data_IF_862620356138
#
_entry.id   IF_862620356138
#
_cell.length_a   1.000
_cell.length_b   1.000
_cell.length_c   1.000
_cell.angle_alpha   90.00
_cell.angle_beta   90.00
_cell.angle_gamma   90.00
#
_symmetry.space_group_name_H-M   'P 1'
#
loop_
_entity.id
_entity.type
_entity.pdbx_description
1 polymer ?
#
# COMPACT_ATOMS: atom_id res chain seq x y z
N UNK A 1 8.36 -3.39 27.44
CA UNK A 1 7.12 -4.27 27.09
C UNK A 1 5.92 -3.51 28.12
N UNK A 2 5.41 -2.68 27.24
CA UNK A 2 4.58 -1.48 28.18
C UNK A 2 3.14 -1.64 26.96
N UNK A 3 2.79 -1.82 27.78
CA UNK A 3 1.06 -2.00 28.26
C UNK A 3 0.26 -1.26 26.46
N UNK A 4 0.11 -1.95 25.75
CA UNK A 4 -0.62 -1.95 24.52
C UNK A 4 -2.08 -1.53 25.31
N UNK A 5 -3.26 -0.61 24.96
CA UNK A 5 -4.60 -0.81 25.65
C UNK A 5 -5.07 -2.30 24.61
N UNK A 6 -5.97 -2.50 26.24
CA UNK A 6 -7.03 -4.04 25.59
C UNK A 6 -7.68 -3.19 23.94
N UNK A 7 -7.99 -2.31 23.98
CA UNK A 7 -8.83 -1.61 23.01
C UNK A 7 -7.85 -1.67 21.43
N UNK A 8 -6.37 -1.84 21.60
CA UNK A 8 -5.86 -1.51 20.22
C UNK A 8 -5.49 -3.14 19.78
N UNK A 9 -6.03 -3.83 20.95
CA UNK A 9 -6.09 -5.48 20.14
C UNK A 9 -7.16 -5.94 19.82
N UNK A 10 -8.54 -5.11 20.50
CA UNK A 10 -9.53 -5.74 19.64
C UNK A 10 -9.96 -5.38 18.19
N UNK A 11 -9.29 -3.80 17.83
CA UNK A 11 -9.29 -3.26 16.47
C UNK A 11 -9.15 -4.37 15.59
N UNK A 12 -7.80 -4.94 15.53
CA UNK A 12 -7.20 -6.09 14.26
C UNK A 12 -8.15 -6.78 14.67
N UNK A 13 -8.89 -7.59 15.45
CA UNK A 13 -9.97 -8.74 14.91
C UNK A 13 -11.42 -8.66 14.50
N UNK A 14 -11.25 -7.07 14.97
CA UNK A 14 -13.12 -6.04 14.81
C UNK A 14 -12.91 -5.94 13.21
N UNK A 15 -11.36 -5.50 12.80
CA UNK A 15 -11.14 -5.05 11.12
C UNK A 15 -11.43 -6.21 10.37
N UNK A 16 -10.65 -7.66 10.94
CA UNK A 16 -11.04 -8.90 10.16
C UNK A 16 -12.36 -9.58 10.35
N UNK A 17 -13.12 -9.49 11.52
CA UNK A 17 -14.53 -9.31 11.41
C UNK A 17 -15.55 -8.92 10.95
N UNK A 18 -14.94 -7.46 10.13
CA UNK A 18 -15.87 -6.91 9.24
C UNK A 18 -15.33 -6.81 7.83
N UNK A 19 -14.15 -7.45 7.72
CA UNK A 19 -13.70 -7.69 6.13
C UNK A 19 -14.37 -9.30 6.00
N UNK A 20 -14.72 -10.07 7.05
CA UNK A 20 -15.18 -11.04 6.59
C UNK A 20 -16.58 -11.60 6.90
N UNK A 21 -17.62 -10.28 7.61
CA UNK A 21 -18.92 -10.19 7.74
C UNK A 21 -19.20 -9.64 5.99
N UNK A 22 -18.69 -8.16 5.53
CA UNK A 22 -18.96 -8.13 4.05
C UNK A 22 -18.62 -8.82 2.96
N UNK A 23 -17.28 -9.43 2.50
CA UNK A 23 -17.21 -10.77 2.11
C UNK A 23 -17.86 -11.82 2.34
N UNK A 24 -19.04 -11.96 3.31
CA UNK A 24 -19.77 -13.07 3.34
C UNK A 24 -21.33 -13.01 3.10
N UNK A 25 -21.33 -11.68 3.64
CA UNK A 25 -22.50 -10.93 2.76
C UNK A 25 -23.57 -10.38 2.19
N UNK A 26 -22.35 -9.67 0.97
CA UNK A 26 -23.38 -8.48 0.26
C UNK A 26 -22.70 -8.71 -1.02
N UNK A 27 -23.57 -8.16 -2.02
CA UNK A 27 -23.14 -8.08 -3.72
C UNK A 27 -22.63 -6.47 -4.01
N UNK A 28 -21.51 -6.84 -5.17
CA UNK A 28 -21.27 -5.74 -5.35
C UNK A 28 -21.78 -4.49 -5.55
N UNK A 29 -22.70 -4.50 -6.03
CA UNK A 29 -23.70 -2.95 -6.70
C UNK A 29 -23.82 -2.19 -5.22
N UNK A 30 -23.83 -2.40 -4.20
CA UNK A 30 -23.86 -1.94 -2.70
C UNK A 30 -22.50 -1.89 -2.01
N UNK A 31 -21.34 -2.12 -2.40
CA UNK A 31 -20.06 -1.82 -2.25
C UNK A 31 -19.43 -1.07 -3.26
N UNK A 32 -19.80 -0.83 -4.40
CA UNK A 32 -19.18 -0.11 -5.42
C UNK A 32 -19.32 1.64 -4.47
N UNK A 33 -20.93 2.22 -4.22
CA UNK A 33 -20.89 3.20 -3.86
C UNK A 33 -20.64 3.64 -2.68
N UNK A 34 -20.21 2.80 -1.87
CA UNK A 34 -19.65 2.82 -0.49
C UNK A 34 -17.66 2.76 -0.74
N UNK A 35 -17.05 2.46 -1.67
CA UNK A 35 -16.03 2.92 -2.32
C UNK A 35 -15.91 3.80 -2.61
N UNK A 36 -16.59 4.39 -3.23
CA UNK A 36 -16.62 5.74 -4.55
C UNK A 36 -16.62 7.22 -2.91
N UNK A 37 -17.75 6.61 -2.39
CA UNK A 37 -17.85 8.29 -1.23
C UNK A 37 -16.20 7.82 -0.13
N UNK A 38 -15.70 6.53 -0.08
CA UNK A 38 -14.58 6.26 0.72
C UNK A 38 -13.45 6.71 0.33
N UNK A 39 -13.15 6.59 -1.35
CA UNK A 39 -12.24 7.01 -1.98
C UNK A 39 -12.03 8.65 -2.02
N UNK A 40 -13.21 9.59 -2.20
CA UNK A 40 -13.45 10.85 -2.15
C UNK A 40 -13.25 11.23 -1.08
N UNK A 41 -13.57 10.44 0.25
CA UNK A 41 -13.36 11.25 1.44
C UNK A 41 -11.70 10.92 1.91
N UNK A 42 -10.92 10.01 1.74
CA UNK A 42 -9.79 9.76 1.49
C UNK A 42 -8.87 10.72 0.55
N UNK A 43 -8.84 11.11 -0.50
CA UNK A 43 -8.27 12.11 -1.01
C UNK A 43 -9.02 13.66 -0.69
N UNK A 44 -9.98 13.60 -0.27
CA UNK A 44 -9.86 15.34 0.70
C UNK A 44 -9.35 14.96 1.85
N UNK A 45 -9.07 14.09 2.62
CA UNK A 45 -8.17 14.30 3.78
C UNK A 45 -6.71 14.18 3.46
N UNK A 46 -6.37 13.57 2.44
CA UNK A 46 -4.94 13.71 1.88
C UNK A 46 -5.08 14.99 1.13
N UNK A 47 -5.43 15.57 0.58
CA UNK A 47 -5.87 17.02 0.24
C UNK A 47 -5.24 18.35 1.14
N UNK A 48 -6.37 17.84 2.07
CA UNK A 48 -6.43 18.72 3.22
C UNK A 48 -5.01 18.73 4.41
N UNK A 49 -4.53 17.62 4.40
CA UNK A 49 -3.26 17.24 5.09
C UNK A 49 -1.87 17.93 3.94
N UNK A 50 -2.02 17.52 2.89
CA UNK A 50 -0.92 18.05 1.88
C UNK A 50 -0.76 19.44 1.99
N UNK A 51 -1.82 20.19 2.32
CA UNK A 51 -2.46 21.49 2.08
C UNK A 51 -1.63 22.01 3.44
N UNK A 52 -2.02 21.18 4.76
CA UNK A 52 -1.82 21.42 5.88
C UNK A 52 -0.28 21.53 6.26
N UNK A 53 0.44 20.42 5.79
CA UNK A 53 2.08 20.46 5.86
C UNK A 53 2.42 21.57 4.89
N UNK A 54 2.43 21.53 3.50
CA UNK A 54 2.51 22.73 2.44
C UNK A 54 2.77 24.30 3.85
N UNK A 55 1.32 24.57 3.98
CA UNK A 55 1.81 25.77 5.25
C UNK A 55 2.68 25.61 6.24
N UNK A 56 2.73 24.94 6.74
CA UNK A 56 3.63 24.74 8.26
C UNK A 56 5.12 24.03 7.62
N UNK A 57 5.38 23.73 6.28
CA UNK A 57 7.05 23.95 5.50
C UNK A 57 7.11 25.51 4.96
N UNK A 58 6.29 26.25 4.80
CA UNK A 58 6.21 27.67 3.77
C UNK A 58 6.84 28.21 5.04
N UNK A 59 5.88 27.95 6.61
CA UNK A 59 6.45 29.09 7.66
C UNK A 59 7.64 28.60 8.01
N UNK A 60 8.01 27.47 8.21
CA UNK A 60 9.56 26.79 8.35
C UNK A 60 10.40 27.53 7.10
N UNK A 61 10.38 27.80 6.08
CA UNK A 61 10.81 28.23 5.29
C UNK A 61 11.49 29.33 5.46
N UNK A 62 10.39 30.41 5.81
CA UNK A 62 10.31 32.23 6.36
C UNK A 62 10.54 32.35 7.03
N UNK A 63 10.89 31.55 8.24
CA UNK A 63 11.64 31.34 9.87
C UNK A 63 13.07 30.70 9.58
N UNK A 64 13.64 30.06 8.89
CA UNK A 64 14.80 29.48 8.40
C UNK A 64 15.21 28.46 9.00
N UNK A 65 13.61 27.92 9.58
CA UNK A 65 13.66 26.51 10.15
C UNK A 65 13.79 24.80 9.00
N UNK A 66 13.90 25.22 7.87
CA UNK A 66 14.24 24.06 7.14
C UNK A 66 15.07 22.85 7.74
N UNK A 67 15.15 21.99 7.58
CA UNK A 67 16.26 21.08 8.05
C UNK A 67 16.69 20.38 7.13
N UNK A 68 17.96 19.84 6.67
CA UNK A 68 18.80 19.18 6.28
C UNK A 68 19.59 18.15 6.85
N UNK A 69 18.71 17.03 7.30
CA UNK A 69 19.15 15.90 7.85
C UNK A 69 20.09 15.07 6.69
N UNK A 70 21.33 14.76 7.06
CA UNK A 70 22.40 13.69 6.36
C UNK A 70 21.87 12.17 6.43
N UNK A 71 22.03 11.65 5.24
CA UNK A 71 21.22 9.98 5.21
C UNK A 71 22.07 9.60 6.51
N UNK A 72 21.45 8.56 7.16
CA UNK A 72 21.79 8.10 8.23
C UNK A 72 22.65 6.63 8.20
N UNK A 73 21.97 5.97 6.55
CA UNK A 73 22.34 4.54 6.40
C UNK A 73 23.28 5.00 4.62
N UNK A 74 24.24 4.10 4.47
CA UNK A 74 24.65 3.73 3.29
C UNK A 74 23.84 3.68 2.39
N UNK A 75 24.03 4.46 0.87
CA UNK A 75 23.43 4.18 -0.46
C UNK A 75 22.45 2.45 -1.02
N UNK A 76 23.44 2.07 -0.16
CA UNK A 76 23.12 0.62 -0.70
C UNK A 76 21.97 0.04 0.16
N UNK A 77 22.17 0.43 1.48
CA UNK A 77 21.41 -0.28 2.86
C UNK A 77 19.65 0.76 2.49
N UNK A 78 20.19 1.97 2.01
CA UNK A 78 18.27 2.37 1.78
C UNK A 78 17.95 1.87 0.57
N UNK A 79 18.68 1.49 -0.17
CA UNK A 79 18.18 1.09 -1.46
C UNK A 79 17.40 -0.62 -0.77
N UNK A 80 18.04 -1.09 -0.26
CA UNK A 80 17.34 -2.38 0.59
C UNK A 80 16.83 -1.96 1.57
N UNK A 81 16.34 -1.12 2.02
CA UNK A 81 15.28 -0.82 2.77
C UNK A 81 13.75 -0.63 2.19
N UNK A 82 14.67 0.13 1.34
CA UNK A 82 13.87 1.07 -0.26
C UNK A 82 12.66 -0.43 -0.30
N UNK A 83 13.52 -1.40 -1.23
CA UNK A 83 13.07 -2.47 -1.70
C UNK A 83 11.82 -3.80 -0.38
N UNK A 84 12.39 -3.21 0.75
CA UNK A 84 11.14 -3.80 1.78
C UNK A 84 10.51 -3.09 1.77
N UNK A 85 9.79 -2.05 0.96
CA UNK A 85 8.83 -1.60 1.80
C UNK A 85 7.84 -1.01 0.21
N UNK A 86 8.35 -1.90 -0.75
CA UNK A 86 7.57 -1.78 -1.77
C UNK A 86 5.79 -2.46 -1.90
N UNK A 87 5.65 -2.73 -0.89
CA UNK A 87 4.32 -3.54 -0.60
C UNK A 87 3.36 -2.05 -0.01
N UNK A 88 3.74 -1.10 -0.03
CA UNK A 88 3.47 0.62 0.42
C UNK A 88 2.53 0.89 -1.16
N UNK A 89 3.03 0.68 -2.02
CA UNK A 89 2.72 1.12 -3.79
C UNK A 89 2.31 0.13 -4.39
N UNK A 90 1.55 -0.92 -3.46
CA UNK A 90 0.74 -2.30 -4.62
C UNK A 90 -0.99 -1.68 -4.70
N UNK A 91 -1.47 -3.06 -5.35
CA UNK A 91 -3.06 -2.66 -5.79
C UNK A 91 -3.30 -2.32 -6.68
N UNK A 92 -2.54 -1.70 -8.05
CA UNK A 92 -2.99 -1.08 -8.93
C UNK A 92 -3.61 -1.88 -9.69
N UNK A 93 -3.29 -3.46 -9.56
CA UNK A 93 -3.87 -4.30 -10.61
C UNK A 93 -5.09 -4.52 -10.64
N UNK A 94 -5.85 -4.15 -9.21
CA UNK A 94 -7.45 -4.26 -8.88
C UNK A 94 -8.22 -4.20 -10.59
N UNK A 95 -8.26 -3.31 -11.08
CA UNK A 95 -8.53 -2.50 -12.25
C UNK A 95 -8.87 -3.81 -13.00
N UNK A 96 -7.65 -5.02 -13.60
CA UNK A 96 -7.02 -5.81 -14.41
C UNK A 96 -8.40 -6.85 -14.35
N UNK A 97 -9.01 -7.14 -13.25
CA UNK A 97 -9.87 -8.34 -12.64
C UNK A 97 -11.19 -7.84 -12.79
N UNK A 98 -11.46 -6.79 -13.53
CA UNK A 98 -12.45 -6.12 -13.74
C UNK A 98 -13.14 -6.40 -14.90
N UNK A 99 -12.77 -7.30 -15.86
CA UNK A 99 -12.66 -7.61 -17.00
C UNK A 99 -14.39 -8.08 -17.75
N UNK A 100 -15.13 -8.20 -17.29
CA UNK A 100 -16.26 -8.49 -17.35
C UNK A 100 -17.40 -7.28 -16.83
N UNK A 101 -16.92 -6.40 -16.96
CA UNK A 101 -17.37 -4.93 -16.57
C UNK A 101 -16.96 -4.03 -17.31
N UNK A 102 -16.00 -4.04 -17.21
CA UNK A 102 -15.11 -2.74 -17.79
C UNK A 102 -13.78 -2.83 -19.27
N UNK A 103 -14.18 -2.02 -20.22
CA UNK A 103 -13.41 -2.72 -21.27
C UNK A 103 -11.71 -2.40 -21.00
N UNK A 104 -11.30 -3.16 -21.92
CA UNK A 104 -9.12 -2.75 -21.77
C UNK A 104 -8.87 -2.17 -21.71
N UNK A 105 -9.15 -0.73 -22.42
CA UNK A 105 -8.54 0.93 -21.90
C UNK A 105 -9.21 1.03 -21.12
N UNK A 106 -9.94 1.37 -20.53
CA UNK A 106 -10.73 2.02 -19.47
C UNK A 106 -9.97 1.40 -17.74
N UNK A 107 -9.58 -0.09 -18.39
CA UNK A 107 -8.88 -0.16 -17.72
C UNK A 107 -7.31 -0.48 -16.99
N UNK A 108 -6.71 -0.06 -18.22
CA UNK A 108 -5.43 0.03 -18.65
C UNK A 108 -5.44 1.64 -17.88
N UNK A 109 -6.10 2.36 -18.18
CA UNK A 109 -6.08 4.17 -18.30
C UNK A 109 -6.50 4.34 -16.51
N UNK A 110 -7.24 3.85 -16.02
CA UNK A 110 -7.49 3.49 -14.64
C UNK A 110 -6.39 2.97 -13.70
N UNK A 111 -5.57 2.28 -14.12
CA UNK A 111 -4.21 1.55 -13.43
C UNK A 111 -3.31 2.83 -13.95
N UNK A 112 -3.18 3.05 -14.81
CA UNK A 112 -2.08 4.70 -15.20
C UNK A 112 -2.16 5.43 -14.21
N UNK A 113 -3.68 6.13 -14.28
CA UNK A 113 -3.81 7.21 -13.36
C UNK A 113 -3.92 7.70 -12.15
N UNK A 114 -4.02 5.95 -11.02
CA UNK A 114 -3.81 5.54 -10.25
C UNK A 114 -2.79 5.55 -9.83
N UNK A 115 -1.43 4.88 -10.55
CA UNK A 115 -0.15 5.26 -10.44
C UNK A 115 0.31 6.37 -10.30
N UNK A 116 0.28 7.46 -11.43
CA UNK A 116 0.71 9.07 -11.73
C UNK A 116 0.20 9.41 -10.51
N UNK A 117 -1.04 9.90 -9.87
CA UNK A 117 -1.75 10.39 -9.10
C UNK A 117 -1.26 9.88 -7.60
N UNK A 118 -1.27 8.46 -7.34
CA UNK A 118 -0.27 8.17 -5.91
C UNK A 118 0.73 8.43 -5.79
N UNK A 119 1.73 8.62 -6.66
CA UNK A 119 3.34 8.59 -6.73
C UNK A 119 3.77 10.64 -6.53
N UNK A 120 2.78 10.91 -7.32
CA UNK A 120 2.99 12.17 -7.26
C UNK A 120 2.58 12.67 -5.77
N UNK A 121 1.22 11.84 -4.61
CA UNK A 121 1.45 12.43 -3.16
C UNK A 121 2.23 11.91 -2.83
N UNK A 122 2.35 10.85 -3.21
CA UNK A 122 3.98 10.17 -2.00
C UNK A 122 5.07 11.01 -1.76
N UNK A 123 5.45 11.63 -3.23
CA UNK A 123 6.54 12.48 -3.40
C UNK A 123 6.35 13.86 -2.84
N UNK A 124 5.31 14.41 -3.23
CA UNK A 124 4.82 15.55 -2.34
C UNK A 124 4.77 15.35 -0.99
N UNK A 125 4.28 14.26 -0.39
CA UNK A 125 4.67 14.14 1.12
C UNK A 125 5.53 14.19 1.61
N UNK A 126 6.82 13.01 1.41
CA UNK A 126 7.99 12.55 1.10
C UNK A 126 8.88 14.40 1.45
N UNK A 127 8.40 15.07 0.45
CA UNK A 127 9.48 16.11 0.11
C UNK A 127 9.07 16.89 1.64
N UNK A 128 7.72 17.42 1.54
CA UNK A 128 7.16 18.25 2.81
C UNK A 128 7.75 18.18 3.95
N UNK A 129 7.69 16.46 4.54
CA UNK A 129 7.62 15.68 5.45
C UNK A 129 9.37 15.43 5.79
N UNK A 130 10.24 15.68 4.83
CA UNK A 130 11.88 15.45 5.13
C UNK A 130 12.58 16.63 5.95
N UNK A 131 11.94 17.72 5.35
CA UNK A 131 12.28 19.33 5.68
C UNK A 131 11.71 19.82 6.74
N UNK A 132 10.81 19.71 6.78
CA UNK A 132 10.01 20.04 8.40
C UNK A 132 9.90 19.60 9.70
N UNK A 133 10.58 18.48 9.70
CA UNK A 133 11.45 17.33 11.17
C UNK A 133 12.52 16.80 10.91
N UNK A 134 13.36 17.98 11.39
CA UNK A 134 14.89 17.62 11.57
C UNK A 134 15.20 15.73 12.06
N UNK A 135 16.39 16.23 12.57
CA UNK A 135 16.56 14.94 13.81
C UNK A 135 16.01 14.93 15.19
N UNK A 136 14.82 15.52 15.53
CA UNK A 136 13.73 14.85 16.72
C UNK A 136 13.91 13.50 16.28
N UNK A 137 14.45 12.77 17.88
CA UNK A 137 14.49 11.64 18.20
C UNK A 137 13.34 10.97 18.62
N UNK A 138 12.43 11.27 17.89
CA UNK A 138 11.08 10.68 18.06
C UNK A 138 11.42 9.02 17.72
N UNK A 139 11.16 8.75 18.63
CA UNK A 139 11.37 6.89 18.91
C UNK A 139 9.97 6.60 17.20
N UNK A 140 11.29 5.52 16.45
CA UNK A 140 10.60 4.93 15.55
C UNK A 140 9.45 3.99 16.07
N UNK A 141 7.98 4.45 16.05
CA UNK A 141 7.15 3.59 16.34
C UNK A 141 6.00 4.01 15.26
N UNK A 142 5.38 2.82 14.97
CA UNK A 142 3.98 2.84 14.57
C UNK A 142 3.07 4.04 14.65
N UNK A 143 2.94 4.63 15.41
CA UNK A 143 2.22 5.65 15.70
C UNK A 143 2.94 7.09 15.78
N UNK A 144 4.60 7.28 15.57
CA UNK A 144 5.13 8.73 15.71
C UNK A 144 4.65 9.53 14.59
N UNK A 145 4.54 9.18 13.28
CA UNK A 145 4.08 9.61 12.81
C UNK A 145 2.46 11.49 13.07
N UNK A 146 1.32 10.20 13.59
CA UNK A 146 0.26 10.53 14.02
C UNK A 146 0.59 11.85 15.24
N UNK A 147 1.47 11.08 16.23
CA UNK A 147 2.34 12.70 17.09
C UNK A 147 2.61 13.45 16.44
N UNK A 148 3.47 13.50 15.36
CA UNK A 148 4.15 14.41 14.72
C UNK A 148 2.94 15.39 14.28
N UNK A 149 1.85 15.26 13.71
CA UNK A 149 1.26 15.69 12.61
C UNK A 149 0.02 16.49 13.65
N UNK A 150 0.30 16.52 14.98
CA UNK A 150 -0.67 17.32 16.17
C UNK A 150 0.17 19.01 15.98
N UNK A 151 1.70 18.91 15.33
CA UNK A 151 2.40 19.64 15.89
C UNK A 151 1.96 21.13 14.06
N UNK A 152 1.84 20.07 13.42
CA UNK A 152 0.84 20.61 12.18
C UNK A 152 -0.01 21.15 12.25
N UNK A 153 -1.24 20.52 12.72
CA UNK A 153 -2.07 21.10 12.80
C UNK A 153 -3.17 20.24 13.80
N UNK A 154 -3.36 20.57 15.03
CA UNK A 154 -4.46 19.57 15.88
C UNK A 154 -5.46 18.56 15.73
N UNK A 155 -6.14 18.87 14.82
CA UNK A 155 -7.32 18.14 14.35
C UNK A 155 -6.47 17.24 12.77
N UNK A 156 -5.43 16.85 12.37
CA UNK A 156 -4.93 15.96 11.70
C UNK A 156 -4.82 14.22 12.32
N UNK A 157 -4.59 14.64 13.37
CA UNK A 157 -4.36 13.12 13.62
C UNK A 157 -5.72 12.08 13.66
N UNK A 158 -6.57 13.03 13.99
CA UNK A 158 -8.18 12.43 13.62
C UNK A 158 -8.45 12.20 12.63
N UNK A 159 -8.26 12.91 11.16
CA UNK A 159 -8.11 12.85 10.23
C UNK A 159 -7.61 11.82 9.38
N UNK A 160 -6.11 11.32 9.96
CA UNK A 160 -5.42 10.49 9.76
C UNK A 160 -5.71 8.90 10.09
N UNK A 161 -6.54 9.00 11.67
CA UNK A 161 -7.04 7.72 11.90
C UNK A 161 -7.73 7.75 11.34
N UNK A 162 -9.18 8.29 10.78
CA UNK A 162 -10.14 8.10 9.88
C UNK A 162 -9.91 7.55 8.32
N UNK A 163 -9.15 8.52 7.72
CA UNK A 163 -8.14 7.85 6.63
C UNK A 163 -7.68 6.08 6.70
N UNK A 164 -7.13 6.70 7.59
CA UNK A 164 -6.63 4.73 7.83
C UNK A 164 -7.71 3.95 7.75
N UNK A 165 -8.56 4.14 8.64
CA UNK A 165 -9.80 3.24 9.17
C UNK A 165 -10.61 3.16 7.07
N UNK A 166 -10.66 3.96 6.66
CA UNK A 166 -11.39 4.28 5.44
C UNK A 166 -10.51 3.39 4.47
N UNK A 167 -8.86 3.43 4.52
CA UNK A 167 -7.98 2.74 3.64
C UNK A 167 -8.41 1.69 4.00
N UNK A 168 -8.52 0.62 5.06
CA UNK A 168 -8.50 -0.47 5.85
C UNK A 168 -9.72 -1.14 4.83
N UNK A 169 -11.07 -0.01 5.35
CA UNK A 169 -12.31 -0.78 4.46
C UNK A 169 -12.55 -1.13 3.01
N UNK A 170 -11.31 0.06 2.38
CA UNK A 170 -11.77 -0.27 0.64
C UNK A 170 -10.56 -1.34 0.71
N UNK A 171 -9.54 -1.73 1.27
CA UNK A 171 -8.57 -2.52 0.92
C UNK A 171 -9.43 -3.71 1.18
N UNK A 172 -9.99 -3.72 2.36
CA UNK A 172 -10.76 -5.24 2.47
C UNK A 172 -12.16 -5.55 1.78
N UNK A 173 -12.80 -4.82 0.80
CA UNK A 173 -13.63 -4.64 -0.07
C UNK A 173 -12.87 -4.87 -1.61
N UNK A 174 -11.48 -4.13 -1.34
CA UNK A 174 -11.25 -4.41 -2.89
C UNK A 174 -10.59 -6.50 -3.53
N UNK A 175 -10.08 -6.90 -1.60
CA UNK A 175 -9.43 -8.03 -1.76
C UNK A 175 -10.89 -8.98 -1.89
N UNK A 176 -12.23 -8.54 -1.39
CA UNK A 176 -13.33 -9.13 -1.73
C UNK A 176 -13.66 -9.56 -3.02
N UNK A 177 -13.38 -8.34 -4.12
CA UNK A 177 -13.35 -8.12 -5.36
C UNK A 177 -12.48 -8.84 -6.35
N UNK A 178 -11.25 -8.83 -5.87
CA UNK A 178 -9.88 -9.34 -6.44
C UNK A 178 -9.33 -10.56 -6.77
N UNK A 179 -9.79 -11.23 -5.00
CA UNK A 179 -9.36 -12.57 -4.67
C UNK A 179 -10.36 -13.42 -4.42
N UNK A 180 -11.56 -13.22 -4.02
CA UNK A 180 -12.52 -14.12 -4.18
C UNK A 180 -12.99 -14.78 -5.04
N UNK A 181 -12.98 -14.30 -6.43
CA UNK A 181 -13.15 -14.42 -7.97
C UNK A 181 -11.65 -15.44 -8.36
N UNK A 182 -10.80 -14.80 -7.64
CA UNK A 182 -8.90 -15.84 -8.10
C UNK A 182 -8.98 -16.81 -7.82
N UNK A 183 -9.47 -17.24 -6.53
CA UNK A 183 -9.05 -18.88 -5.45
C UNK A 183 -10.63 -19.53 -6.43
N UNK A 184 -11.49 -18.82 -6.60
CA UNK A 184 -12.90 -19.72 -7.40
C UNK A 184 -12.02 -20.35 -8.80
N UNK A 185 -11.66 -19.32 -9.69
CA UNK A 185 -11.07 -19.31 -11.14
C UNK A 185 -9.62 -20.24 -10.59
N UNK A 186 -8.80 -20.07 -10.32
CA UNK A 186 -7.48 -21.14 -10.05
C UNK A 186 -8.15 -22.40 -9.89
N UNK A 187 -9.10 -22.73 -8.55
CA UNK A 187 -9.10 -24.11 -8.01
C UNK A 187 -10.01 -24.72 -9.11
N UNK A 188 -10.91 -23.78 -10.43
CA UNK A 188 -12.12 -24.29 -10.68
C UNK A 188 -12.88 -24.69 -10.14
N UNK A 189 -13.53 -23.64 -9.60
CA UNK A 189 -14.67 -23.98 -8.47
C UNK A 189 -14.45 -24.64 -7.01
N UNK A 190 -13.44 -25.21 -6.87
CA UNK A 190 -12.93 -26.17 -5.50
C UNK A 190 -12.86 -25.03 -4.22
N UNK A 191 -12.62 -24.39 -4.26
CA UNK A 191 -12.17 -23.35 -3.05
C UNK A 191 -13.39 -21.95 -3.51
N UNK A 192 -14.28 -21.75 -2.40
CA UNK A 192 -15.50 -20.94 -2.55
C UNK A 192 -15.14 -19.48 -2.48
N UNK A 193 -15.09 -18.54 -2.96
CA UNK A 193 -15.41 -17.43 -2.08
C UNK A 193 -14.83 -17.25 -0.60
N UNK A 194 -15.97 -17.85 0.06
CA UNK A 194 -15.79 -17.57 1.53
C UNK A 194 -15.09 -18.16 2.39
N UNK A 195 -14.89 -19.59 1.39
CA UNK A 195 -13.23 -20.15 1.98
C UNK A 195 -12.00 -19.78 2.09
N UNK A 196 -11.94 -19.25 0.53
CA UNK A 196 -11.36 -18.17 0.67
C UNK A 196 -10.77 -17.33 1.38
N UNK A 197 -11.86 -16.51 1.69
CA UNK A 197 -11.64 -15.26 3.03
C UNK A 197 -11.42 -15.90 3.87
N UNK A 198 -12.61 -17.19 4.59
CA UNK A 198 -12.27 -17.71 6.25
C UNK A 198 -10.47 -18.01 6.36
N UNK A 199 -10.15 -18.70 5.41
CA UNK A 199 -8.63 -19.19 5.43
C UNK A 199 -7.57 -17.78 4.84
N UNK A 200 -7.82 -16.76 4.46
CA UNK A 200 -7.03 -15.64 4.64
C UNK A 200 -7.25 -14.97 6.19
N UNK A 201 -8.25 -14.54 6.22
CA UNK A 201 -8.69 -14.04 8.03
C UNK A 201 -8.28 -14.75 8.85
N UNK A 202 -7.99 -16.45 8.83
CA UNK A 202 -7.48 -17.19 10.29
C UNK A 202 -5.67 -17.05 10.23
N UNK A 203 -5.36 -17.04 8.56
CA UNK A 203 -3.56 -16.48 8.27
C UNK A 203 -3.53 -15.05 8.28
N UNK A 204 -4.17 -14.13 8.19
CA UNK A 204 -4.40 -12.62 8.70
C UNK A 204 -3.75 -12.62 10.53
N UNK A 205 -4.84 -13.40 10.80
CA UNK A 205 -4.68 -13.27 12.19
C UNK A 205 -3.82 -14.00 12.69
N UNK A 206 -3.25 -15.11 12.30
CA UNK A 206 -2.15 -15.39 12.87
C UNK A 206 -0.83 -14.96 12.94
N UNK A 207 -0.53 -14.17 11.79
CA UNK A 207 0.32 -13.06 11.35
C UNK A 207 0.49 -12.16 12.01
N UNK A 208 -0.76 -11.47 12.35
CA UNK A 208 -0.80 -10.59 13.24
C UNK A 208 -0.43 -10.59 14.39
N UNK A 209 -0.58 -11.67 15.28
CA UNK A 209 0.03 -12.14 16.66
C UNK A 209 1.42 -12.47 16.84
N UNK A 210 2.36 -13.13 15.54
CA UNK A 210 2.79 -13.78 15.70
C UNK A 210 4.47 -12.89 14.86
N UNK A 211 3.97 -12.28 14.53
CA UNK A 211 5.03 -11.50 13.36
C UNK A 211 4.72 -9.51 13.58
N UNK A 212 5.78 -8.99 13.84
CA UNK A 212 5.88 -7.61 13.59
C UNK A 212 5.05 -7.12 12.37
N UNK A 213 4.42 -6.06 12.46
CA UNK A 213 3.89 -5.09 11.01
C UNK A 213 5.22 -4.81 10.22
N UNK A 214 6.73 -4.44 10.70
CA UNK A 214 7.78 -4.34 9.65
C UNK A 214 8.13 -5.81 8.96
N UNK A 215 7.96 -6.67 9.46
CA UNK A 215 8.21 -7.82 8.63
C UNK A 215 7.21 -8.27 8.29
N UNK A 216 5.88 -8.33 8.21
CA UNK A 216 4.76 -8.36 7.55
C UNK A 216 4.95 -7.85 6.00
N UNK A 217 5.73 -6.34 6.19
CA UNK A 217 5.44 -5.54 5.42
C UNK A 217 6.79 -5.81 4.39
N UNK A 218 7.49 -6.43 4.94
CA UNK A 218 8.65 -7.02 4.17
C UNK A 218 8.51 -8.29 3.85
N UNK A 219 8.05 -8.95 4.12
CA UNK A 219 7.08 -10.58 3.56
C UNK A 219 6.50 -10.08 2.39
N UNK A 220 5.58 -9.10 2.29
CA UNK A 220 3.99 -8.87 1.62
C UNK A 220 5.13 -8.25 0.12
N UNK A 221 5.89 -7.44 0.28
CA UNK A 221 6.64 -6.49 -0.56
C UNK A 221 7.71 -7.44 -1.19
N UNK A 222 7.98 -8.86 -0.56
CA UNK A 222 9.12 -9.22 -1.25
C UNK A 222 7.76 -10.59 -2.41
N UNK A 223 6.98 -10.68 -1.65
CA UNK A 223 5.91 -11.83 -2.25
C UNK A 223 5.38 -10.85 -3.92
N UNK A 224 4.88 -9.60 -3.21
CA UNK A 224 4.32 -9.03 -5.12
C UNK A 224 5.83 -8.44 -5.72
N UNK A 225 6.77 -8.61 -5.37
CA UNK A 225 8.13 -8.75 -6.04
C UNK A 225 8.43 -9.71 -6.99
N UNK A 226 8.12 -11.08 -6.49
CA UNK A 226 8.24 -11.97 -6.89
C UNK A 226 6.84 -12.24 -7.80
N UNK A 227 5.68 -11.75 -7.87
CA UNK A 227 4.64 -11.71 -8.70
C UNK A 227 4.73 -10.61 -10.19
N UNK A 228 5.58 -9.50 -9.50
CA UNK A 228 5.56 -8.63 -10.69
C UNK A 228 7.00 -9.09 -11.50
N UNK A 229 7.57 -9.87 -10.79
CA UNK A 229 8.89 -10.25 -11.82
C UNK A 229 8.70 -11.38 -12.59
N UNK A 230 7.71 -12.18 -11.97
CA UNK A 230 6.85 -13.16 -12.92
C UNK A 230 6.23 -12.51 -14.39
N UNK A 231 5.25 -11.56 -13.99
CA UNK A 231 4.66 -10.86 -14.98
C UNK A 231 5.66 -10.12 -16.09
N UNK A 232 6.56 -9.69 -15.53
CA UNK A 232 7.54 -8.90 -15.92
C UNK A 232 8.45 -10.11 -17.40
N UNK A 233 8.46 -11.41 -17.16
CA UNK A 233 9.34 -12.40 -17.35
C UNK A 233 8.25 -12.57 -18.28
N UNK A 234 6.80 -13.04 -18.38
CA UNK A 234 6.05 -13.95 -19.40
C UNK A 234 6.00 -12.59 -20.41
N UNK A 235 5.84 -11.11 -19.98
CA UNK A 235 6.18 -10.12 -20.49
C UNK A 235 7.23 -9.99 -21.85
N UNK A 236 8.54 -10.51 -21.15
CA UNK A 236 9.80 -10.37 -21.99
C UNK A 236 9.92 -11.69 -23.12
N UNK A 237 9.39 -12.65 -22.49
CA UNK A 237 9.55 -13.80 -23.43
C UNK A 237 8.12 -13.77 -24.53
N UNK A 238 6.89 -13.42 -24.40
CA UNK A 238 5.69 -13.23 -25.32
C UNK A 238 6.69 -11.89 -26.40
N UNK A 239 6.94 -10.95 -25.81
CA UNK A 239 7.68 -10.09 -26.66
C UNK A 239 8.61 -10.34 -27.87
N UNK A 240 9.46 -11.28 -26.98
CA UNK A 240 10.45 -11.84 -28.19
C UNK A 240 10.04 -13.02 -28.63
N UNK A 241 9.06 -13.71 -28.12
CA UNK A 241 8.79 -14.73 -29.46
C UNK A 241 7.89 -14.09 -30.54
N UNK A 242 7.30 -12.68 -30.00
CA UNK A 242 6.59 -12.18 -31.42
C UNK A 242 7.31 -11.35 -32.20
N UNK A 243 8.43 -11.70 -32.00
CA UNK A 243 9.47 -10.71 -32.91
C UNK A 243 9.85 -9.48 -32.87
N UNK A 244 8.93 -9.22 -31.13
CA UNK A 244 9.09 -7.65 -31.22
C UNK A 244 10.64 -6.68 -31.24
N UNK A 245 10.94 -6.13 -32.48
CA UNK A 245 12.42 -5.26 -32.15
C UNK A 245 12.80 -4.08 -31.49
N UNK A 246 11.41 -3.86 -30.96
CA UNK A 246 11.87 -2.80 -29.98
C UNK A 246 12.43 -2.97 -28.34
N UNK A 247 12.61 -1.93 -27.82
CA UNK A 247 13.52 -1.87 -26.65
C UNK A 247 12.78 -2.63 -25.55
N UNK A 248 11.26 -3.04 -25.92
CA UNK A 248 10.63 -3.43 -24.61
C UNK A 248 10.70 -4.88 -24.13
N UNK A 249 11.14 -5.68 -24.93
CA UNK A 249 11.36 -7.09 -24.11
C UNK A 249 12.66 -6.72 -23.83
N UNK A 250 13.77 -6.13 -23.21
CA UNK A 250 14.74 -5.44 -22.95
C UNK A 250 14.04 -5.05 -21.96
N UNK A 251 13.05 -4.08 -21.62
CA UNK A 251 12.37 -3.66 -20.64
C UNK A 251 12.21 -4.50 -19.29
N UNK A 252 11.04 -5.31 -20.20
CA UNK A 252 10.76 -6.42 -19.17
C UNK A 252 11.41 -7.08 -18.50
N UNK A 253 12.49 -7.56 -19.36
CA UNK A 253 13.66 -8.25 -18.87
C UNK A 253 14.30 -7.88 -17.69
N UNK A 254 14.82 -6.55 -17.98
CA UNK A 254 15.37 -5.42 -16.47
C UNK A 254 14.39 -5.33 -15.50
N UNK A 255 13.06 -5.21 -15.74
CA UNK A 255 12.30 -5.43 -14.81
C UNK A 255 11.95 -6.81 -13.85
N UNK A 256 12.16 -7.60 -14.89
CA UNK A 256 12.49 -8.87 -13.99
C UNK A 256 13.46 -9.34 -13.25
N UNK A 257 14.65 -8.50 -13.45
CA UNK A 257 15.91 -8.64 -12.67
C UNK A 257 15.83 -8.08 -11.74
N UNK A 258 15.08 -6.88 -11.48
CA UNK A 258 15.02 -5.78 -10.42
C UNK A 258 13.80 -6.18 -9.68
N UNK A 259 12.98 -7.35 -10.19
CA UNK A 259 11.71 -7.87 -9.12
C UNK A 259 12.47 -9.06 -8.28
N UNK A 260 13.47 -10.08 -8.79
CA UNK A 260 14.33 -10.53 -8.16
C UNK A 260 15.48 -10.17 -7.38
N UNK A 261 15.92 -8.98 -7.77
CA UNK A 261 16.95 -8.19 -6.96
C UNK A 261 15.92 -7.52 -5.48
N UNK A 262 14.29 -7.57 -5.29
CA UNK A 262 13.49 -7.10 -4.63
C UNK A 262 13.40 -8.64 -3.73
N UNK A 263 13.53 -9.42 -4.56
CA UNK A 263 12.87 -10.80 -3.12
C UNK A 263 14.04 -10.99 -2.66
N UNK A 264 15.24 -10.98 -3.25
CA UNK A 264 16.90 -11.76 -2.68
C UNK A 264 16.98 -10.70 -1.84
N UNK A 265 16.66 -9.19 -1.83
CA UNK A 265 17.51 -8.39 -1.07
C UNK A 265 16.49 -7.49 -0.36
N UNK A 266 15.39 -7.65 -0.66
CA UNK A 266 14.68 -6.72 0.45
C UNK A 266 14.78 -6.80 1.54
N UNK A 267 15.12 -6.10 2.63
CA UNK A 267 15.21 -6.47 4.01
C UNK A 267 14.07 -5.53 4.79
N UNK A 268 13.16 -5.97 5.93
CA UNK A 268 12.50 -5.28 7.12
C UNK A 268 13.41 -3.72 7.36
N UNK A 269 12.71 -2.70 7.78
CA UNK A 269 12.82 -1.51 8.23
C UNK A 269 13.10 -2.09 9.75
N UNK A 270 13.94 -2.44 10.10
CA UNK A 270 14.30 -2.73 11.27
C UNK A 270 14.21 -1.35 12.30
N UNK A 271 13.62 -1.11 13.06
CA UNK A 271 13.75 0.63 14.50
C UNK A 271 14.80 -0.01 15.66
#
# INVERSE_FOLDING_TARGET
>A
PTHVPNDAKLLTPATFGIILFVGWTRGFRMLENLEYVSVAAKLAIIAGFLLGLGFFVFGRLTDGGLTFTAPSVGAWEGLVLGFGLIVTVQGFETSRYLGGEYDTRTRIRSMQWAQWLSAAIYVVYIVLLAYSFGDTKVPFSETAIIDMMHLVAPILPALLVAAALAAQFSAAVADTSGSGGLFEDLTKGRVSPRQAYALLTVIGLGLTWTVNVFEIISYASRAFAAYYALQAAIAAVTAWRAGERSWRPALFAALTVLGLAIVLFGQPVEG
#
